data_IF_681220961159
#
_entry.id   IF_681220961159
#
_cell.length_a   1.000
_cell.length_b   1.000
_cell.length_c   1.000
_cell.angle_alpha   90.00
_cell.angle_beta   90.00
_cell.angle_gamma   90.00
#
_symmetry.space_group_name_H-M   'P 1'
#
loop_
_entity.id
_entity.type
_entity.pdbx_description
1 polymer ?
#
# COMPACT_ATOMS: atom_id res chain seq x y z
N UNK A 1 -9.91 0.79 -5.75
CA UNK A 1 -8.45 0.59 -5.23
C UNK A 1 -7.61 -0.49 -5.01
N UNK A 2 -6.37 -0.51 -5.91
CA UNK A 2 -5.68 -1.64 -5.18
C UNK A 2 -4.34 -1.34 -5.03
N UNK A 3 -3.37 -2.40 -4.31
CA UNK A 3 -2.24 -2.44 -4.37
C UNK A 3 -0.94 -2.99 -4.80
N UNK A 4 0.42 -2.45 -5.37
CA UNK A 4 1.62 -3.65 -5.57
C UNK A 4 2.34 -3.46 -4.61
N UNK A 5 3.18 -4.62 -4.56
CA UNK A 5 4.26 -4.74 -3.66
C UNK A 5 5.70 -4.28 -5.39
N UNK A 6 6.59 -4.78 -4.65
CA UNK A 6 7.99 -4.39 -5.54
C UNK A 6 9.07 -4.61 -4.86
N UNK A 7 10.07 -5.07 -5.91
CA UNK A 7 11.58 -4.78 -5.53
C UNK A 7 12.14 -3.49 -5.04
N UNK A 8 11.62 -2.88 -5.66
CA UNK A 8 12.10 -1.45 -5.44
C UNK A 8 11.50 -0.96 -3.87
N UNK A 9 11.10 -1.87 -3.16
CA UNK A 9 11.52 -1.60 -1.44
C UNK A 9 9.65 -0.65 -1.27
N UNK A 10 8.75 -0.89 -2.12
CA UNK A 10 7.86 -0.12 -2.32
C UNK A 10 6.49 -0.44 -1.95
N UNK A 11 5.31 -0.06 -1.40
CA UNK A 11 4.03 -0.39 -1.92
C UNK A 11 3.55 0.57 -2.46
N UNK A 12 2.50 0.47 -3.41
CA UNK A 12 2.04 1.89 -4.66
C UNK A 12 0.56 1.21 -3.87
N UNK A 13 -0.69 2.22 -3.92
CA UNK A 13 -1.79 2.30 -4.11
C UNK A 13 -2.27 3.21 -5.26
N UNK A 14 -3.47 2.52 -6.36
CA UNK A 14 -3.88 2.33 -7.13
C UNK A 14 -5.18 2.90 -7.27
N UNK A 15 -5.70 4.08 -7.82
CA UNK A 15 -7.29 3.90 -8.49
C UNK A 15 -7.35 2.80 -8.99
N UNK A 16 -8.52 2.10 -8.80
CA UNK A 16 -8.83 0.68 -9.59
C UNK A 16 -9.71 1.03 -11.35
N UNK A 17 -10.17 2.74 -11.51
CA UNK A 17 -10.99 2.68 -12.40
C UNK A 17 -9.88 3.65 -13.23
N UNK A 18 -9.50 4.65 -12.77
CA UNK A 18 -8.25 5.21 -13.66
C UNK A 18 -6.90 5.05 -13.44
N UNK A 19 -6.84 3.67 -13.00
CA UNK A 19 -5.58 3.30 -12.91
C UNK A 19 -4.03 4.39 -12.32
N UNK A 20 -4.81 5.54 -11.84
CA UNK A 20 -3.88 6.79 -11.26
C UNK A 20 -2.64 5.90 -10.37
N UNK A 21 -1.82 6.38 -9.59
CA UNK A 21 -1.01 6.26 -8.71
C UNK A 21 -1.10 6.94 -7.62
N UNK A 22 -2.42 7.08 -6.65
CA UNK A 22 -2.64 7.44 -5.53
C UNK A 22 -1.58 7.82 -4.42
N UNK A 23 -0.66 6.83 -3.85
CA UNK A 23 0.30 6.91 -3.28
C UNK A 23 1.46 6.17 -3.03
N UNK A 24 2.55 6.16 -2.72
CA UNK A 24 4.07 5.78 -2.73
C UNK A 24 4.28 5.19 -1.08
N UNK A 25 4.00 4.12 -0.50
CA UNK A 25 4.40 4.26 0.73
C UNK A 25 6.39 3.64 0.97
N UNK A 26 6.54 4.18 1.34
CA UNK A 26 8.20 3.76 1.16
C UNK A 26 8.97 4.44 2.82
N UNK A 27 10.11 4.08 3.08
CA UNK A 27 11.01 4.02 4.17
C UNK A 27 11.42 5.63 4.49
N UNK A 28 11.35 6.17 3.53
CA UNK A 28 11.82 7.76 3.57
C UNK A 28 10.38 8.49 3.81
N UNK A 29 8.89 8.41 4.09
CA UNK A 29 8.18 9.05 4.14
C UNK A 29 7.17 8.14 5.82
N UNK A 30 6.76 6.77 5.17
CA UNK A 30 6.23 6.03 5.88
C UNK A 30 6.89 5.19 7.25
N UNK A 31 8.43 5.16 7.22
CA UNK A 31 8.84 3.98 7.99
C UNK A 31 8.86 2.44 7.33
N UNK A 32 8.26 2.53 5.72
CA UNK A 32 8.38 1.86 5.07
C UNK A 32 9.42 0.43 5.01
N UNK A 33 9.28 -0.73 4.36
CA UNK A 33 10.48 -1.71 4.01
C UNK A 33 11.64 -0.95 3.53
N UNK A 34 12.64 -1.70 4.12
CA UNK A 34 13.90 -1.42 3.90
C UNK A 34 14.53 -2.19 2.67
N UNK A 35 13.61 -3.99 2.21
CA UNK A 35 14.45 -4.03 1.13
C UNK A 35 13.11 -4.44 0.86
N UNK A 36 12.84 -5.56 0.12
CA UNK A 36 12.11 -5.99 -1.43
C UNK A 36 10.89 -6.41 -0.63
N UNK A 37 9.89 -6.05 -1.34
CA UNK A 37 8.88 -6.26 -0.52
C UNK A 37 7.81 -7.31 -1.68
N UNK A 38 7.65 -8.33 -0.69
CA UNK A 38 7.19 -9.67 -1.85
C UNK A 38 5.50 -10.25 -1.41
N UNK A 39 4.64 -9.66 -0.56
CA UNK A 39 3.23 -10.19 -0.47
C UNK A 39 3.12 -8.99 0.45
N UNK A 40 1.13 -8.98 -0.28
CA UNK A 40 0.61 -8.10 0.10
C UNK A 40 -0.57 -8.83 0.79
N UNK A 41 -0.96 -8.63 2.00
CA UNK A 41 -2.67 -8.86 2.23
C UNK A 41 -3.75 -7.60 2.44
N UNK A 42 -4.53 -7.46 2.18
CA UNK A 42 -5.60 -6.74 2.70
C UNK A 42 -6.72 -7.56 3.63
N UNK A 43 -7.26 -6.55 4.18
CA UNK A 43 -8.21 -7.01 5.02
C UNK A 43 -9.22 -5.46 5.02
N UNK A 44 -10.45 -5.59 4.47
CA UNK A 44 -11.73 -5.31 4.29
C UNK A 44 -12.49 -4.74 5.13
N UNK A 45 -12.45 -5.80 6.09
CA UNK A 45 -13.01 -5.24 7.89
C UNK A 45 -13.10 -4.36 8.52
N UNK A 46 -11.15 -4.38 8.58
CA UNK A 46 -10.39 -3.32 9.31
C UNK A 46 -9.89 -2.23 8.91
N UNK A 47 -9.94 -2.07 7.26
CA UNK A 47 -8.76 -0.77 6.19
C UNK A 47 -7.72 -1.15 6.57
N UNK A 48 -6.99 -1.78 7.12
CA UNK A 48 -5.55 -2.84 6.80
C UNK A 48 -5.30 -3.47 5.27
N UNK A 49 -3.96 -2.56 4.73
CA UNK A 49 -2.91 -3.24 4.27
C UNK A 49 -1.87 -3.91 4.95
N UNK A 50 -1.41 -5.51 5.06
CA UNK A 50 -0.68 -5.92 5.36
C UNK A 50 0.57 -6.15 4.07
N UNK A 51 1.79 -5.89 4.84
CA UNK A 51 2.94 -5.93 3.60
C UNK A 51 4.27 -6.90 4.45
N UNK A 52 4.98 -7.58 3.23
CA UNK A 52 6.11 -8.01 4.20
C UNK A 52 7.31 -8.82 2.87
N UNK A 53 8.28 -8.59 3.21
CA UNK A 53 9.73 -8.28 2.35
C UNK A 53 10.53 -9.28 3.08
N UNK A 54 11.80 -8.55 2.32
CA UNK A 54 13.38 -9.78 2.69
C UNK A 54 13.55 -8.51 3.62
N UNK A 55 13.35 -7.44 4.42
CA UNK A 55 13.68 -7.31 5.73
C UNK A 55 13.44 -7.97 6.37
N UNK A 56 12.48 -8.65 7.10
CA UNK A 56 12.04 -9.80 8.09
C UNK A 56 10.89 -8.72 8.77
N UNK A 57 10.58 -7.86 8.28
CA UNK A 57 9.29 -7.28 8.93
C UNK A 57 7.64 -7.41 8.27
N UNK A 58 7.37 -6.95 9.33
CA UNK A 58 5.74 -7.13 8.63
C UNK A 58 4.78 -5.81 9.12
N UNK A 59 4.80 -4.90 8.02
CA UNK A 59 4.39 -3.74 7.99
C UNK A 59 2.68 -3.53 7.77
N UNK A 60 1.74 -2.67 8.79
CA UNK A 60 0.67 -2.94 8.93
C UNK A 60 0.33 -1.70 8.37
N UNK A 61 -0.23 -0.93 7.21
CA UNK A 61 -0.92 -0.08 6.69
C UNK A 61 -2.13 0.05 7.64
N UNK A 62 -2.60 1.46 7.87
CA UNK A 62 -4.57 2.16 8.06
C UNK A 62 -4.21 2.68 6.63
N UNK A 63 -5.22 2.19 5.78
CA UNK A 63 -5.53 3.05 4.53
C UNK A 63 -7.24 3.18 3.99
N UNK A 64 -7.47 4.68 4.72
CA UNK A 64 -8.61 5.15 4.53
C UNK A 64 -8.68 6.14 3.54
N UNK A 65 -9.56 5.45 2.61
CA UNK A 65 -10.19 6.16 1.43
C UNK A 65 -10.91 7.23 1.51
N UNK A 66 -11.03 8.43 1.45
CA UNK A 66 -12.14 9.03 1.76
C UNK A 66 -12.98 9.10 0.44
N UNK A 67 -14.20 8.05 0.61
CA UNK A 67 -15.30 7.82 -0.57
C UNK A 67 -15.96 9.11 -1.01
N UNK A 68 -15.90 10.02 -0.02
CA UNK A 68 -16.70 11.25 -0.23
C UNK A 68 -16.24 12.21 -1.70
N UNK A 69 -15.50 12.17 -1.81
CA UNK A 69 -15.35 12.82 -3.34
C UNK A 69 -15.84 11.94 -4.47
N UNK A 70 -17.20 12.53 -4.48
CA UNK A 70 -17.86 12.20 -5.47
C UNK A 70 -17.24 12.88 -6.59
N UNK A 71 -16.36 11.91 -8.07
CA UNK A 71 -16.16 12.59 -8.75
C UNK A 71 -16.85 12.63 -10.22
N UNK A 72 -17.61 13.79 -10.50
CA UNK A 72 -18.51 13.75 -11.65
C UNK A 72 -17.70 14.04 -13.23
#
# INVERSE_FOLDING_TARGET
MFASASRDKTVKLWDAETFELLKVLDNKKFEGHVHSVNKLLWSHEHDLLISCGDDRSVIIWKVTVDRSQNWS
#
